data_IF_504145774707
#
_entry.id   IF_504145774707
#
_cell.length_a   1.000
_cell.length_b   1.000
_cell.length_c   1.000
_cell.angle_alpha   90.00
_cell.angle_beta   90.00
_cell.angle_gamma   90.00
#
_symmetry.space_group_name_H-M   'P 1'
#
loop_
_entity.id
_entity.type
_entity.pdbx_description
1 polymer ?
#
# COMPACT_ATOMS: atom_id res chain seq x y z
N UNK A 1 33.21 13.33 68.36
CA UNK A 1 33.68 12.54 66.86
C UNK A 1 31.96 12.11 66.11
N UNK A 2 31.52 13.17 65.13
CA UNK A 2 30.84 12.60 64.19
C UNK A 2 30.63 12.47 63.06
N UNK A 3 30.99 11.56 62.78
CA UNK A 3 30.65 10.46 61.07
C UNK A 3 29.42 10.80 60.61
N UNK A 4 29.88 11.70 59.44
CA UNK A 4 29.16 12.34 58.85
C UNK A 4 28.70 11.25 57.44
N UNK A 5 27.81 10.44 57.39
CA UNK A 5 27.32 9.59 56.30
C UNK A 5 27.12 10.52 54.81
N UNK A 6 27.93 10.40 54.23
CA UNK A 6 26.89 11.49 52.77
C UNK A 6 26.79 9.79 52.10
N UNK A 7 25.24 10.10 52.49
CA UNK A 7 24.40 9.47 51.16
C UNK A 7 24.53 9.67 49.00
N UNK A 8 25.18 9.07 48.77
CA UNK A 8 25.34 9.38 47.36
C UNK A 8 24.20 8.82 46.75
N UNK A 9 23.61 9.95 46.67
CA UNK A 9 22.00 9.65 45.58
C UNK A 9 22.46 9.60 43.91
N UNK A 10 22.48 8.18 43.67
CA UNK A 10 22.20 7.79 42.31
C UNK A 10 21.03 8.20 41.35
N UNK A 11 21.40 8.95 40.82
CA UNK A 11 20.46 9.50 39.60
C UNK A 11 20.19 8.48 38.28
N UNK A 12 19.46 7.45 38.73
CA UNK A 12 18.91 6.52 37.27
C UNK A 12 18.62 7.36 36.51
N UNK A 13 19.63 8.15 35.60
CA UNK A 13 18.55 8.76 34.06
C UNK A 13 18.00 7.50 33.55
N UNK A 14 16.74 6.90 33.41
CA UNK A 14 15.88 6.10 32.73
C UNK A 14 16.39 7.22 31.62
N UNK A 15 17.31 6.71 30.90
CA UNK A 15 17.33 6.83 28.90
C UNK A 15 16.42 6.57 28.43
N UNK A 16 14.57 6.97 28.55
CA UNK A 16 13.45 5.87 27.32
C UNK A 16 14.16 6.76 25.80
N UNK A 17 15.05 5.45 25.58
CA UNK A 17 15.15 5.46 24.13
C UNK A 17 13.68 5.63 23.48
N UNK A 18 13.37 6.52 23.02
CA UNK A 18 12.17 6.77 22.12
C UNK A 18 12.29 6.05 20.62
N UNK A 19 12.18 4.97 21.06
CA UNK A 19 11.54 3.72 19.40
C UNK A 19 11.26 5.24 18.54
N UNK A 20 11.88 4.91 17.30
CA UNK A 20 10.93 5.67 16.53
C UNK A 20 10.05 4.51 16.18
N UNK A 21 8.75 5.76 15.81
CA UNK A 21 7.34 5.67 15.64
C UNK A 21 7.85 4.58 14.39
N UNK A 22 7.45 2.96 14.61
CA UNK A 22 7.52 2.80 13.48
C UNK A 22 6.86 3.07 12.83
N UNK A 23 7.63 4.10 11.36
CA UNK A 23 7.28 5.05 10.25
C UNK A 23 5.87 3.79 9.78
N UNK A 24 4.85 4.61 10.15
CA UNK A 24 3.48 3.79 9.67
C UNK A 24 3.97 2.40 8.33
N UNK A 25 4.04 1.69 8.99
CA UNK A 25 4.86 0.24 8.13
C UNK A 25 3.70 -0.55 7.51
N UNK A 26 3.15 0.11 6.79
CA UNK A 26 2.30 -0.19 5.87
C UNK A 26 2.31 -1.37 4.99
N UNK A 27 1.96 -2.19 4.98
CA UNK A 27 1.97 -3.18 4.19
C UNK A 27 0.80 -3.81 3.26
N UNK A 28 0.93 -4.65 2.45
CA UNK A 28 -0.17 -5.12 2.15
C UNK A 28 -0.69 -6.69 2.54
N UNK A 29 -1.79 -6.72 3.76
CA UNK A 29 -2.40 -7.80 4.17
C UNK A 29 -2.64 -8.95 2.99
N UNK A 30 -2.73 -9.83 3.54
CA UNK A 30 -2.78 -11.59 3.27
C UNK A 30 -3.75 -11.28 2.51
N UNK A 31 -4.16 -11.93 1.30
CA UNK A 31 -5.64 -11.81 0.80
C UNK A 31 -6.40 -13.01 0.74
N UNK A 32 -7.01 -12.07 1.27
CA UNK A 32 -8.88 -12.93 1.92
C UNK A 32 -9.08 -13.95 0.85
N UNK A 33 -9.64 -15.00 1.59
CA UNK A 33 -10.00 -16.40 0.82
C UNK A 33 -11.56 -15.87 -0.43
N UNK A 34 -11.83 -14.59 0.07
CA UNK A 34 -13.18 -14.49 -1.26
C UNK A 34 -12.42 -13.75 -2.51
N UNK A 35 -11.38 -12.93 -1.45
CA UNK A 35 -10.50 -12.25 -2.96
C UNK A 35 -9.65 -12.93 -3.79
N UNK A 36 -8.83 -14.32 -3.15
CA UNK A 36 -8.42 -15.19 -4.58
C UNK A 36 -9.12 -15.86 -5.21
N UNK A 37 -10.59 -16.10 -4.55
CA UNK A 37 -11.72 -16.79 -5.85
C UNK A 37 -11.89 -15.82 -6.87
N UNK A 38 -12.71 -14.38 -6.50
CA UNK A 38 -12.68 -13.36 -7.04
C UNK A 38 -11.77 -12.75 -8.32
N UNK A 39 -10.36 -12.88 -7.84
CA UNK A 39 -9.14 -12.97 -8.98
C UNK A 39 -9.15 -14.11 -9.45
N UNK A 40 -9.01 -15.58 -9.40
CA UNK A 40 -8.95 -16.23 -10.16
C UNK A 40 -10.04 -16.23 -10.91
N UNK A 41 -11.60 -16.12 -10.67
CA UNK A 41 -12.49 -16.50 -11.85
C UNK A 41 -12.08 -15.16 -12.50
N UNK A 42 -11.88 -13.99 -12.35
CA UNK A 42 -11.59 -13.34 -13.43
C UNK A 42 -10.15 -13.39 -14.06
N UNK A 43 -9.51 -14.06 -13.82
CA UNK A 43 -8.32 -14.44 -14.47
C UNK A 43 -9.17 -15.03 -15.69
N UNK A 44 -9.31 -16.48 -15.04
CA UNK A 44 -10.00 -17.95 -16.08
C UNK A 44 -11.31 -17.07 -16.99
N UNK A 45 -11.61 -16.20 -16.84
CA UNK A 45 -12.78 -15.64 -17.97
C UNK A 45 -11.91 -14.72 -18.71
N UNK A 46 -10.90 -13.99 -18.58
CA UNK A 46 -9.93 -13.08 -19.17
C UNK A 46 -10.11 -11.66 -18.96
N UNK A 47 -11.03 -11.90 -17.78
CA UNK A 47 -11.83 -10.20 -17.83
C UNK A 47 -10.20 -9.46 -16.84
N UNK A 48 -9.64 -10.76 -16.40
CA UNK A 48 -8.29 -10.07 -15.88
C UNK A 48 -7.09 -10.27 -16.43
N UNK A 49 -6.03 -9.58 -16.85
CA UNK A 49 -4.80 -9.94 -17.56
C UNK A 49 -4.31 -11.38 -16.19
N UNK A 50 -3.80 -12.53 -16.59
CA UNK A 50 -3.30 -13.86 -16.19
C UNK A 50 -1.72 -13.17 -16.13
N UNK A 51 -1.42 -12.66 -14.83
CA UNK A 51 -0.25 -12.35 -13.89
C UNK A 51 -0.34 -12.22 -13.09
N UNK A 52 1.42 -12.57 -12.19
CA UNK A 52 0.76 -12.53 -10.82
C UNK A 52 0.73 -11.02 -10.37
N UNK A 53 -0.25 -10.92 -9.45
CA UNK A 53 -0.76 -9.90 -8.61
C UNK A 53 -0.80 -10.02 -7.46
N UNK A 54 -0.52 -8.92 -6.69
CA UNK A 54 0.24 -9.02 -5.30
C UNK A 54 -1.14 -8.36 -4.58
N UNK A 55 -1.87 -8.19 -3.72
CA UNK A 55 -3.06 -7.90 -3.07
C UNK A 55 -2.81 -6.74 -2.29
N UNK A 56 -3.57 -5.76 -2.64
CA UNK A 56 -2.87 -4.62 -1.67
C UNK A 56 -3.91 -4.11 -0.31
N UNK A 57 -4.81 -4.03 -1.33
CA UNK A 57 -6.16 -4.11 0.06
C UNK A 57 -7.74 -4.30 -0.65
N UNK A 58 -8.11 -3.88 0.63
CA UNK A 58 -9.83 -3.88 -0.41
C UNK A 58 -10.86 -2.93 0.88
N UNK A 59 -11.96 -2.45 0.32
CA UNK A 59 -12.62 -2.40 0.75
C UNK A 59 -14.38 -2.39 0.48
N UNK A 60 -14.59 -2.93 1.62
CA UNK A 60 -15.81 -3.68 1.73
C UNK A 60 -17.27 -3.27 2.41
N UNK A 61 -18.34 -2.48 1.80
CA UNK A 61 -19.27 -1.83 2.03
C UNK A 61 -20.51 -2.68 1.79
N UNK A 62 -22.15 -2.41 2.64
CA UNK A 62 -23.01 -2.70 2.05
C UNK A 62 -23.03 -2.32 0.83
N UNK A 63 -22.76 -1.16 0.45
CA UNK A 63 -22.92 -0.65 -1.21
C UNK A 63 -21.93 -0.84 -2.28
N UNK A 64 -20.41 -1.37 -1.73
CA UNK A 64 -19.47 -1.67 -2.87
C UNK A 64 -18.56 -2.35 -1.98
N UNK A 65 -17.96 -3.36 -2.90
CA UNK A 65 -16.47 -4.25 -2.80
C UNK A 65 -15.93 -3.56 -3.79
N UNK A 66 -14.29 -3.11 -3.63
CA UNK A 66 -13.31 -2.84 -4.23
C UNK A 66 -11.89 -3.10 -3.77
N UNK A 67 -11.55 -3.95 -4.77
CA UNK A 67 -10.52 -4.95 -4.50
C UNK A 67 -9.21 -4.07 -4.99
N UNK A 68 -8.42 -3.82 -4.73
CA UNK A 68 -6.72 -3.39 -5.59
C UNK A 68 -5.35 -4.50 -5.16
N UNK A 69 -4.94 -4.35 -6.62
CA UNK A 69 -4.11 -5.04 -6.61
C UNK A 69 -2.68 -4.51 -7.36
N UNK A 70 -1.76 -4.97 -7.50
CA UNK A 70 -0.48 -4.05 -7.91
C UNK A 70 0.26 -5.29 -8.80
N UNK A 71 1.08 -5.19 -9.90
CA UNK A 71 1.92 -5.99 -10.69
C UNK A 71 2.98 -5.66 -11.21
N UNK A 72 4.26 -6.39 -10.95
CA UNK A 72 5.19 -5.75 -11.88
C UNK A 72 6.33 -4.12 -11.57
N UNK A 73 6.52 -4.25 -10.55
CA UNK A 73 7.09 -2.89 -10.00
C UNK A 73 8.38 -3.45 -10.69
N UNK A 74 9.32 -2.12 -11.23
CA UNK A 74 10.17 -2.08 -11.97
C UNK A 74 10.93 -0.05 -11.48
N UNK A 75 11.74 -0.34 -11.12
CA UNK A 75 12.52 1.41 -10.88
C UNK A 75 12.58 1.81 -11.93
N UNK A 76 12.27 3.43 -11.86
CA UNK A 76 12.97 4.64 -13.17
C UNK A 76 13.51 5.65 -12.44
N UNK A 77 13.90 6.11 -13.33
CA UNK A 77 14.59 7.42 -12.78
C UNK A 77 13.80 8.17 -12.12
N UNK A 78 12.16 8.04 -12.52
CA UNK A 78 11.47 9.31 -12.11
C UNK A 78 10.84 8.36 -10.66
N UNK A 79 11.01 6.89 -10.60
CA UNK A 79 10.37 6.24 -8.80
C UNK A 79 10.31 5.27 -9.75
N UNK A 80 8.88 4.65 -9.38
CA UNK A 80 8.80 2.49 -9.54
C UNK A 80 7.34 2.96 -9.94
N UNK A 81 7.50 2.10 -11.35
CA UNK A 81 6.28 1.97 -12.12
C UNK A 81 5.83 0.32 -11.85
N UNK A 82 4.51 0.44 -12.10
CA UNK A 82 3.72 -0.86 -11.62
C UNK A 82 2.61 -0.78 -12.90
N UNK A 83 2.06 -1.93 -12.59
CA UNK A 83 0.37 -2.12 -12.98
C UNK A 83 -0.63 -2.39 -11.90
N UNK A 84 -1.11 -1.44 -11.51
CA UNK A 84 -2.70 -1.66 -10.75
C UNK A 84 -3.66 -2.77 -11.76
N UNK A 85 -4.30 -3.27 -10.31
CA UNK A 85 -5.64 -4.07 -11.08
C UNK A 85 -5.89 -3.53 -9.72
N UNK A 86 -7.77 -3.13 -10.26
CA UNK A 86 -8.71 -2.76 -9.54
C UNK A 86 -10.48 -3.49 -9.96
N UNK A 87 -10.64 -3.97 -9.01
CA UNK A 87 -11.35 -4.95 -8.81
C UNK A 87 -12.95 -4.20 -8.30
N UNK A 88 -14.16 -3.72 -9.11
CA UNK A 88 -15.32 -3.10 -8.27
C UNK A 88 -16.33 -3.70 -8.48
N UNK A 89 -17.26 -3.59 -7.88
CA UNK A 89 -18.61 -4.59 -7.55
C UNK A 89 -19.46 -3.75 -6.83
N UNK A 90 -20.57 -2.85 -7.46
CA UNK A 90 -21.84 -2.42 -6.38
C UNK A 90 -22.63 -3.52 -5.67
N UNK A 91 -23.43 -3.20 -5.03
CA UNK A 91 -24.23 -3.75 -4.50
C UNK A 91 -25.45 -3.66 -5.83
N UNK A 92 -25.64 -5.48 -5.98
CA UNK A 92 -26.99 -5.54 -6.67
C UNK A 92 -26.68 -5.24 -8.23
N UNK A 93 -25.16 -5.64 -8.89
CA UNK A 93 -25.09 -5.75 -9.53
C UNK A 93 -24.01 -6.85 -9.90
N UNK A 94 -24.38 -8.19 -10.36
CA UNK A 94 -23.98 -9.44 -10.75
C UNK A 94 -22.23 -9.14 -10.93
N UNK A 95 -21.63 -8.19 -12.24
CA UNK A 95 -20.76 -8.04 -12.47
C UNK A 95 -19.59 -7.41 -12.22
N UNK A 96 -18.36 -7.69 -12.25
CA UNK A 96 -17.53 -7.12 -11.95
C UNK A 96 -16.99 -6.00 -12.95
N UNK A 97 -16.38 -5.29 -12.19
CA UNK A 97 -15.70 -3.98 -13.15
C UNK A 97 -14.23 -3.96 -12.68
N UNK A 98 -13.38 -4.32 -13.95
CA UNK A 98 -12.22 -4.82 -13.96
C UNK A 98 -11.43 -3.30 -14.18
N UNK A 99 -10.59 -2.97 -13.76
CA UNK A 99 -9.82 -1.60 -14.57
C UNK A 99 -8.06 -1.87 -14.28
N UNK A 100 -7.44 -1.90 -15.72
CA UNK A 100 -5.73 -2.11 -15.23
C UNK A 100 -5.05 -1.08 -15.71
N UNK A 101 -4.50 -0.53 -14.92
CA UNK A 101 -3.92 1.23 -15.31
C UNK A 101 -2.54 0.91 -14.86
N UNK A 102 -1.17 1.81 -15.87
CA UNK A 102 -0.29 1.87 -15.53
C UNK A 102 0.10 3.04 -14.78
N UNK A 103 0.84 2.69 -13.73
CA UNK A 103 0.84 4.00 -12.65
C UNK A 103 2.05 3.94 -12.39
N UNK A 104 2.65 4.80 -11.81
CA UNK A 104 4.20 5.34 -11.17
C UNK A 104 3.91 5.67 -9.48
N UNK A 105 4.79 5.42 -8.60
CA UNK A 105 4.87 5.98 -7.20
C UNK A 105 6.20 6.93 -7.65
N UNK A 106 6.28 8.05 -7.28
CA UNK A 106 7.00 9.76 -7.35
C UNK A 106 7.77 9.30 -5.95
N UNK A 107 8.60 8.56 -5.79
CA UNK A 107 9.10 8.23 -4.29
C UNK A 107 9.35 9.24 -3.46
N UNK A 108 9.81 10.43 -3.77
CA UNK A 108 10.40 11.32 -3.04
C UNK A 108 9.63 12.55 -2.71
N UNK A 109 8.39 12.31 -3.37
CA UNK A 109 7.03 13.29 -3.03
C UNK A 109 6.09 12.38 -2.90
N UNK A 110 5.94 11.38 -2.18
CA UNK A 110 4.94 10.35 -2.01
C UNK A 110 3.55 10.44 -2.46
N UNK A 111 3.49 10.52 -4.03
CA UNK A 111 2.90 10.50 -4.81
C UNK A 111 2.42 9.73 -5.72
N UNK A 112 1.37 9.15 -6.32
CA UNK A 112 0.96 8.21 -7.47
C UNK A 112 0.43 9.10 -8.40
N UNK A 113 0.66 8.65 -9.76
CA UNK A 113 0.33 9.09 -11.23
C UNK A 113 -0.24 7.71 -12.03
N UNK A 114 -1.35 7.91 -12.35
CA UNK A 114 -1.12 7.25 -13.89
C UNK A 114 -1.19 7.89 -15.05
N UNK A 115 -0.98 6.57 -16.04
CA UNK A 115 -0.71 6.93 -17.19
C UNK A 115 -2.22 7.09 -18.31
N UNK A 116 -2.37 8.26 -18.25
CA UNK A 116 -3.45 8.86 -19.28
C UNK A 116 -3.59 8.10 -20.73
N UNK A 117 -4.62 7.90 -21.27
CA UNK A 117 -4.49 7.50 -22.63
C UNK A 117 -3.74 8.39 -23.97
N UNK A 118 -3.10 9.39 -23.82
CA UNK A 118 -2.75 10.63 -24.38
C UNK A 118 -1.28 9.98 -24.02
N UNK A 119 -1.01 9.00 -23.23
CA UNK A 119 0.64 8.91 -22.77
C UNK A 119 1.22 10.08 -22.09
N UNK A 120 0.36 10.70 -21.20
CA UNK A 120 0.46 11.57 -20.03
C UNK A 120 0.08 11.03 -18.75
N UNK A 121 1.44 11.32 -17.70
CA UNK A 121 1.31 11.29 -16.76
C UNK A 121 0.29 12.56 -16.04
N UNK A 122 -0.79 11.77 -15.25
CA UNK A 122 -1.68 12.48 -14.57
C UNK A 122 -1.55 12.12 -12.80
N UNK A 123 -1.69 13.08 -12.12
CA UNK A 123 -2.03 12.79 -10.93
C UNK A 123 -2.97 11.92 -10.36
N UNK A 124 -3.20 11.30 -9.60
CA UNK A 124 -4.04 9.77 -8.82
C UNK A 124 -3.71 10.39 -7.57
N UNK A 125 -5.36 10.88 -7.46
CA UNK A 125 -5.98 10.84 -6.06
C UNK A 125 -6.49 9.88 -5.79
N UNK A 126 -5.26 9.68 -4.45
CA UNK A 126 -5.66 8.11 -3.89
C UNK A 126 -6.42 8.51 -2.23
N UNK A 127 -6.08 7.34 -1.46
CA UNK A 127 -6.92 7.71 -0.49
C UNK A 127 -5.69 8.31 0.75
N UNK A 128 -6.73 8.49 2.00
CA UNK A 128 -5.57 8.91 3.40
C UNK A 128 -3.70 8.74 3.06
N UNK A 129 -3.95 7.12 3.30
CA UNK A 129 -2.52 6.49 3.32
C UNK A 129 -1.71 6.38 2.16
N UNK A 130 -2.25 7.33 1.06
CA UNK A 130 -0.75 7.54 -0.06
C UNK A 130 -0.05 6.97 0.35
N UNK A 131 0.58 8.20 0.86
CA UNK A 131 2.49 8.12 1.33
C UNK A 131 2.68 7.09 1.82
N UNK A 132 2.59 6.34 2.81
CA UNK A 132 2.49 5.02 3.43
C UNK A 132 2.56 4.15 2.46
N UNK A 133 1.46 3.61 1.48
CA UNK A 133 1.47 3.26 0.02
C UNK A 133 3.00 3.02 -0.84
N UNK A 134 3.22 4.66 -0.81
CA UNK A 134 4.41 4.63 -1.50
C UNK A 134 5.79 4.37 -1.54
N UNK A 135 5.49 4.86 -0.27
CA UNK A 135 6.67 3.97 0.89
C UNK A 135 6.73 2.31 0.66
N UNK A 136 6.09 1.78 0.71
CA UNK A 136 5.99 0.43 0.70
C UNK A 136 6.57 0.19 -1.20
N UNK A 137 5.54 0.54 -2.36
CA UNK A 137 5.56 0.60 -3.26
C UNK A 137 7.17 0.85 -3.43
N UNK A 138 7.97 1.95 -3.22
CA UNK A 138 9.47 2.12 -3.77
C UNK A 138 10.54 1.49 -3.00
N UNK A 139 10.22 0.81 -1.90
CA UNK A 139 10.82 -0.33 -1.63
C UNK A 139 11.09 -1.58 -2.06
N UNK A 140 11.39 -1.76 -2.76
CA UNK A 140 12.17 -3.03 -3.77
C UNK A 140 13.86 -2.78 -3.97
N UNK A 141 14.45 -3.69 -4.04
CA UNK A 141 15.77 -3.93 -4.22
C UNK A 141 16.28 -3.47 -6.05
#
# INVERSE_FOLDING_TARGET
>A
MSATVRSAVVALASVLAALPAAADGWSPAPEPAVWVQTRQQLQASGAMTDRPWQFMEALETPELMAGEYLSGRTRTSAGVEFDAGLLLRRNGVEDWQVRELRMRALCNQQRLQRLAGDNQWVDYVGRDDTASKVAWICDIP
#
